data_IF_487637318289
#
_entry.id   IF_487637318289
#
_cell.length_a   1.000
_cell.length_b   1.000
_cell.length_c   1.000
_cell.angle_alpha   90.00
_cell.angle_beta   90.00
_cell.angle_gamma   90.00
#
_symmetry.space_group_name_H-M   'P 1'
#
loop_
_entity.id
_entity.type
_entity.pdbx_description
1 polymer ?
#
# COMPACT_ATOMS: atom_id res chain seq x y z
N UNK A 1 -32.27 0.58 30.49
CA UNK A 1 -31.09 1.09 29.23
C UNK A 1 -30.48 -0.02 28.95
N UNK A 2 -30.12 -0.39 27.70
CA UNK A 2 -29.25 -1.46 26.93
C UNK A 2 -28.58 -0.98 26.17
N UNK A 3 -26.82 -1.12 27.06
CA UNK A 3 -26.11 -0.66 26.79
C UNK A 3 -25.63 -1.70 24.79
N UNK A 4 -25.98 -0.56 24.12
CA UNK A 4 -25.52 -1.73 22.93
C UNK A 4 -24.06 -1.45 22.37
N UNK A 5 -23.28 -2.05 22.74
CA UNK A 5 -22.29 -2.03 22.13
C UNK A 5 -21.44 -2.57 20.92
N UNK A 6 -21.40 -1.33 20.39
CA UNK A 6 -21.50 -1.58 18.65
C UNK A 6 -19.78 -1.80 18.58
N UNK A 7 -19.97 -3.20 18.59
CA UNK A 7 -18.59 -3.48 17.79
C UNK A 7 -18.28 -3.53 16.24
N UNK A 8 -17.70 -2.15 16.39
CA UNK A 8 -17.05 -1.33 15.55
C UNK A 8 -15.87 -2.67 14.63
N UNK A 9 -16.57 -3.91 14.19
CA UNK A 9 -15.29 -4.28 13.08
C UNK A 9 -13.90 -3.24 12.51
N UNK A 10 -12.71 -3.69 13.22
CA UNK A 10 -11.67 -3.14 13.15
C UNK A 10 -11.90 -3.04 10.86
N UNK A 11 -11.84 -2.03 10.90
CA UNK A 11 -11.77 -1.63 9.62
C UNK A 11 -10.53 -2.00 8.95
N UNK A 12 -10.63 -2.99 7.95
CA UNK A 12 -9.46 -3.71 7.39
C UNK A 12 -8.53 -2.93 6.55
N UNK A 13 -9.20 -1.64 6.12
CA UNK A 13 -8.59 -0.37 5.39
C UNK A 13 -7.33 0.16 6.56
N UNK A 14 -7.25 -0.17 8.04
CA UNK A 14 -6.85 0.59 8.97
C UNK A 14 -5.70 -0.05 9.93
N UNK A 15 -6.12 -1.57 9.73
CA UNK A 15 -5.31 -2.56 10.55
C UNK A 15 -3.87 -2.61 10.41
N UNK A 16 -2.87 -2.86 10.95
CA UNK A 16 -1.51 -2.75 10.83
C UNK A 16 -1.22 -4.07 9.85
N UNK A 17 -1.67 -5.21 10.52
CA UNK A 17 -1.95 -6.34 9.26
C UNK A 17 -1.81 -6.11 8.01
N UNK A 18 -3.65 -5.65 7.92
CA UNK A 18 -3.69 -4.60 6.67
C UNK A 18 -3.09 -3.65 5.46
N UNK A 19 -2.23 -3.10 6.43
CA UNK A 19 -1.29 -2.33 5.68
C UNK A 19 0.14 -2.73 5.52
N UNK A 20 0.23 -3.75 6.27
CA UNK A 20 1.68 -4.55 5.67
C UNK A 20 1.28 -5.63 4.88
N UNK A 21 0.00 -6.39 4.76
CA UNK A 21 -0.22 -6.55 3.51
C UNK A 21 -0.61 -6.43 1.79
N UNK A 22 -1.23 -5.38 1.96
CA UNK A 22 -1.08 -3.88 1.07
C UNK A 22 -0.06 -3.90 0.64
N UNK A 23 1.06 -3.47 1.97
CA UNK A 23 2.65 -2.78 1.09
C UNK A 23 3.20 -3.88 0.55
N UNK A 24 3.13 -5.36 1.09
CA UNK A 24 4.04 -6.45 0.36
C UNK A 24 3.17 -6.96 -0.87
N UNK A 25 1.77 -7.03 -1.20
CA UNK A 25 1.43 -7.11 -2.31
C UNK A 25 2.04 -6.16 -3.73
N UNK A 26 1.74 -4.54 -3.27
CA UNK A 26 2.00 -3.88 -4.08
C UNK A 26 3.40 -3.78 -4.39
N UNK A 27 4.49 -3.98 -3.52
CA UNK A 27 5.86 -4.48 -3.89
C UNK A 27 6.34 -5.59 -4.74
N UNK A 28 5.52 -6.30 -4.47
CA UNK A 28 5.86 -7.72 -5.74
C UNK A 28 5.04 -7.26 -7.45
N UNK A 29 3.72 -6.87 -7.23
CA UNK A 29 3.11 -6.32 -8.61
C UNK A 29 4.40 -5.37 -9.07
N UNK A 30 4.95 -4.14 -8.44
CA UNK A 30 5.86 -3.22 -8.92
C UNK A 30 7.33 -3.92 -9.17
N UNK A 31 7.74 -4.95 -8.88
CA UNK A 31 8.47 -5.77 -8.69
C UNK A 31 8.72 -6.33 -10.97
N UNK A 32 6.85 -6.97 -10.79
CA UNK A 32 7.34 -7.69 -11.97
C UNK A 32 6.09 -6.54 -13.41
N UNK A 33 6.03 -5.18 -12.69
CA UNK A 33 5.33 -4.37 -13.47
C UNK A 33 6.15 -3.44 -14.36
N UNK A 34 6.24 -3.56 -15.72
CA UNK A 34 6.90 -2.26 -16.68
C UNK A 34 6.40 -1.70 -17.39
N UNK A 35 5.14 -0.90 -16.87
CA UNK A 35 4.16 0.52 -17.04
C UNK A 35 4.25 1.33 -16.37
N UNK A 36 5.15 2.24 -16.62
CA UNK A 36 5.22 3.21 -15.54
C UNK A 36 3.72 3.96 -15.01
N UNK A 37 2.51 3.99 -15.89
CA UNK A 37 1.66 4.49 -15.59
C UNK A 37 0.81 3.46 -14.15
N UNK A 38 0.93 2.35 -14.55
CA UNK A 38 0.25 1.72 -13.41
C UNK A 38 1.14 1.54 -12.20
N UNK A 39 2.73 1.36 -12.42
CA UNK A 39 3.38 2.15 -11.29
C UNK A 39 3.36 3.41 -10.36
N UNK A 40 2.43 4.11 -11.41
CA UNK A 40 2.50 6.02 -10.76
C UNK A 40 1.07 5.78 -9.79
N UNK A 41 0.40 4.26 -10.07
CA UNK A 41 -1.35 4.23 -9.40
C UNK A 41 -0.61 3.67 -8.25
N UNK A 42 0.27 2.63 -8.29
CA UNK A 42 0.47 2.17 -7.21
C UNK A 42 1.30 2.91 -6.64
N UNK A 43 2.49 3.50 -6.46
CA UNK A 43 2.75 4.86 -6.14
C UNK A 43 1.95 5.49 -5.38
N UNK A 44 0.94 6.21 -5.55
CA UNK A 44 -0.39 6.90 -5.05
C UNK A 44 -1.21 6.29 -3.97
N UNK A 45 -1.36 5.02 -4.32
CA UNK A 45 -2.30 4.25 -2.99
C UNK A 45 -0.90 3.88 -1.75
N UNK A 46 0.17 3.40 -2.56
CA UNK A 46 1.39 2.80 -0.95
C UNK A 46 1.08 4.52 -0.26
N UNK A 47 1.52 5.28 -0.90
CA UNK A 47 1.48 6.86 -0.43
C UNK A 47 0.24 7.37 0.67
N UNK A 48 -1.11 7.02 -0.28
CA UNK A 48 -2.27 7.63 0.29
C UNK A 48 -2.47 6.83 1.50
N UNK A 49 -2.36 5.02 1.86
CA UNK A 49 -2.93 4.28 2.08
C UNK A 49 -1.16 3.83 3.57
N UNK A 50 -0.61 4.97 3.78
CA UNK A 50 0.96 4.89 4.51
C UNK A 50 1.05 3.44 5.06
N UNK A 51 1.52 2.82 4.00
CA UNK A 51 1.70 1.65 4.06
C UNK A 51 2.91 1.29 4.31
N UNK A 52 3.36 0.50 5.56
CA UNK A 52 4.82 0.68 6.23
C UNK A 52 5.92 0.57 5.76
N UNK A 53 6.19 -0.29 4.27
CA UNK A 53 7.30 -0.59 3.70
C UNK A 53 7.28 0.55 2.75
N UNK A 54 6.37 2.03 2.57
CA UNK A 54 6.45 2.61 1.51
C UNK A 54 8.14 2.94 0.63
N UNK A 55 8.89 3.41 1.85
CA UNK A 55 10.19 4.12 1.31
C UNK A 55 11.16 2.43 0.91
N UNK A 56 10.47 1.16 0.57
CA UNK A 56 11.25 0.24 -0.22
C UNK A 56 10.40 -0.01 -1.54
N UNK A 57 8.96 0.18 -1.74
CA UNK A 57 8.55 0.16 -2.88
C UNK A 57 8.96 1.55 -3.46
N UNK A 58 9.68 2.70 -2.81
CA UNK A 58 9.65 4.29 -3.69
C UNK A 58 11.13 4.23 -4.32
N UNK A 59 11.85 3.17 -3.60
CA UNK A 59 13.10 3.34 -3.79
C UNK A 59 13.16 1.97 -5.14
N UNK A 60 12.46 0.75 -5.19
CA UNK A 60 12.01 -0.20 -6.30
C UNK A 60 11.20 0.90 -7.61
N UNK A 61 10.89 1.83 -7.37
CA UNK A 61 10.09 2.37 -8.39
C UNK A 61 10.91 3.32 -9.11
N UNK A 62 11.51 4.17 -8.63
CA UNK A 62 13.12 5.04 -8.79
C UNK A 62 13.81 4.02 -9.90
N UNK A 63 14.26 2.82 -8.93
CA UNK A 63 15.34 1.81 -9.66
C UNK A 63 14.85 1.64 -10.81
N UNK A 64 13.48 1.01 -11.08
CA UNK A 64 12.80 0.84 -12.29
C UNK A 64 12.55 1.53 -13.14
N UNK A 65 12.09 3.00 -12.63
CA UNK A 65 11.26 4.10 -13.64
C UNK A 65 12.37 5.29 -13.92
N UNK A 66 13.22 5.35 -13.00
CA UNK A 66 14.46 6.83 -13.01
C UNK A 66 15.01 6.79 -14.32
N UNK A 67 14.49 7.12 -15.25
CA UNK A 67 15.17 7.68 -16.50
C UNK A 67 15.17 8.92 -16.34
N UNK A 68 16.55 9.35 -16.47
CA UNK A 68 17.12 10.61 -16.47
C UNK A 68 16.48 11.33 -17.27
#
# INVERSE_FOLDING_TARGET
MTNIAVLAKPNINTSKSGKEGLGKMIYKTLQECDNIHTADDLMLVAYAKKVPNYDQIEKLYHSKFSKK
#
